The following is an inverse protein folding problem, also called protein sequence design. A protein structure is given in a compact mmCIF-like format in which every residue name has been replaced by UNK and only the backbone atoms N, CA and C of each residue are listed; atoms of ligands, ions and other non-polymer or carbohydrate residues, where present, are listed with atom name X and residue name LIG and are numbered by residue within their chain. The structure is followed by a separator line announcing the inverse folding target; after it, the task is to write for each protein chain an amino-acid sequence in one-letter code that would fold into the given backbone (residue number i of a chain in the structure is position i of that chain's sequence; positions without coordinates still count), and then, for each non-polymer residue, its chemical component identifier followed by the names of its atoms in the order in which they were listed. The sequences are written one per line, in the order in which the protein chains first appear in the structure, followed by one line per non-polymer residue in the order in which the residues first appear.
data_IF_978466415038
#
_entry.id   IF_978466415038
#
_cell.length_a   1.000
_cell.length_b   1.000
_cell.length_c   1.000
_cell.angle_alpha   90.00
_cell.angle_beta   90.00
_cell.angle_gamma   90.00
#
_symmetry.space_group_name_H-M   'P 1'
#
loop_
_entity.id
_entity.type
_entity.pdbx_description
1 polymer ?
#
# COMPACT_ATOMS: atom_id res chain seq x y z
N UNK A 1 23.57 22.98 99.85
CA UNK A 1 23.98 21.55 99.96
C UNK A 1 22.44 20.54 98.60
N UNK A 2 24.15 20.27 97.95
CA UNK A 2 23.33 19.32 96.49
C UNK A 2 22.77 18.06 97.00
N UNK A 3 21.46 17.87 95.85
CA UNK A 3 21.02 16.70 95.95
C UNK A 3 20.65 16.10 94.92
N UNK A 4 21.16 14.92 94.51
CA UNK A 4 21.54 14.30 93.18
C UNK A 4 20.14 13.51 92.78
N UNK A 5 20.14 13.67 91.41
CA UNK A 5 19.48 12.49 90.33
C UNK A 5 18.55 11.05 91.16
N UNK A 6 17.49 11.41 90.40
CA UNK A 6 16.87 9.67 90.13
C UNK A 6 16.49 9.69 88.42
N UNK A 7 16.99 9.50 87.50
CA UNK A 7 16.12 8.87 86.11
C UNK A 7 15.76 7.60 86.52
N UNK A 8 14.23 7.76 86.00
CA UNK A 8 13.54 6.39 85.86
C UNK A 8 14.15 6.11 84.13
N UNK A 9 14.22 4.62 84.31
CA UNK A 9 14.52 3.97 82.68
C UNK A 9 13.14 3.48 82.64
N UNK A 10 11.84 3.80 81.69
CA UNK A 10 10.96 3.27 81.25
C UNK A 10 11.37 2.38 80.09
N UNK A 11 11.33 1.09 79.91
CA UNK A 11 11.00 -0.09 79.19
C UNK A 11 10.60 0.58 77.63
N UNK A 12 10.95 0.72 76.74
CA UNK A 12 10.08 0.72 75.24
C UNK A 12 9.90 -0.82 75.07
N UNK A 13 8.69 -1.03 75.52
CA UNK A 13 7.77 -2.34 74.76
C UNK A 13 7.51 -1.99 72.52
N UNK A 14 8.18 -2.68 72.49
CA UNK A 14 8.44 -2.84 71.08
C UNK A 14 7.24 -3.57 70.79
N UNK A 15 6.16 -2.75 70.43
CA UNK A 15 5.07 -2.88 69.49
C UNK A 15 5.00 -3.32 67.38
N UNK A 16 5.40 -4.39 67.44
CA UNK A 16 5.59 -4.70 66.24
C UNK A 16 4.14 -4.63 65.67
N UNK A 17 3.85 -3.22 64.81
CA UNK A 17 3.14 -2.82 63.52
C UNK A 17 3.04 -3.72 62.14
N UNK A 18 2.67 -5.24 62.27
CA UNK A 18 2.70 -6.11 61.23
C UNK A 18 1.24 -5.33 60.53
N UNK A 19 0.88 -4.10 60.39
CA UNK A 19 -0.16 -3.81 59.44
C UNK A 19 0.15 -4.02 57.76
N UNK A 20 -0.24 -5.70 57.37
CA UNK A 20 -0.37 -5.98 55.93
C UNK A 20 -1.19 -4.59 55.79
N UNK A 21 -0.73 -3.44 54.75
CA UNK A 21 -1.35 -2.55 53.60
C UNK A 21 -1.74 -3.64 52.95
N UNK A 22 -3.26 -4.52 52.76
CA UNK A 22 -3.42 -4.88 51.45
C UNK A 22 -3.37 -4.02 50.26
N UNK A 23 -2.47 -3.65 49.42
CA UNK A 23 -2.60 -2.78 48.32
C UNK A 23 -3.70 -2.90 48.09
N UNK A 24 -4.71 -1.97 47.75
CA UNK A 24 -6.04 -2.22 46.95
C UNK A 24 -5.97 -2.43 45.42
N UNK A 25 -6.10 -3.25 44.83
CA UNK A 25 -6.32 -3.85 43.47
C UNK A 25 -5.99 -2.31 42.69
N UNK A 26 -5.20 -2.23 41.62
CA UNK A 26 -5.23 -1.27 40.52
C UNK A 26 -6.21 -1.06 39.31
N UNK A 27 -7.20 0.09 39.84
CA UNK A 27 -8.14 -0.13 39.16
C UNK A 27 -8.16 1.37 38.39
N UNK A 28 -8.79 0.89 37.23
CA UNK A 28 -8.77 1.97 36.02
C UNK A 28 -10.70 2.20 35.41
N UNK A 29 -10.72 3.29 34.92
CA UNK A 29 -12.29 3.31 34.47
C UNK A 29 -11.96 3.18 33.17
N UNK A 30 -12.71 2.14 32.43
CA UNK A 30 -13.35 2.18 30.98
C UNK A 30 -13.35 3.29 30.41
N UNK A 31 -12.56 3.46 29.12
CA UNK A 31 -12.86 4.96 28.09
C UNK A 31 -14.03 5.13 27.49
N UNK A 32 -14.65 3.61 27.20
CA UNK A 32 -16.46 4.02 27.05
C UNK A 32 -17.12 3.80 27.80
N UNK A 33 -17.63 2.42 28.25
CA UNK A 33 -18.95 2.19 29.41
C UNK A 33 -18.36 3.09 30.66
N UNK A 34 -17.20 3.14 30.56
CA UNK A 34 -16.98 4.21 32.13
C UNK A 34 -16.75 2.90 33.58
N UNK A 35 -17.08 1.81 33.25
CA UNK A 35 -17.31 0.64 34.48
C UNK A 35 -15.40 0.51 35.08
N UNK A 36 -15.46 0.36 36.15
CA UNK A 36 -14.36 -0.05 36.79
C UNK A 36 -13.64 -1.10 36.42
N UNK A 37 -12.31 -1.11 36.04
CA UNK A 37 -12.00 -2.79 35.77
C UNK A 37 -10.60 -2.46 36.37
N UNK A 38 -9.75 -3.95 36.74
CA UNK A 38 -8.54 -4.18 36.58
C UNK A 38 -7.79 -4.23 35.41
N UNK A 39 -6.80 -3.72 35.19
CA UNK A 39 -6.33 -4.00 33.91
C UNK A 39 -5.47 -5.07 33.90
N UNK A 40 -5.58 -6.02 32.83
CA UNK A 40 -4.07 -6.80 32.48
C UNK A 40 -2.76 -6.24 32.81
N UNK A 41 -2.76 -5.05 31.44
CA UNK A 41 -1.64 -4.73 31.43
C UNK A 41 -1.80 -3.09 31.77
N UNK A 42 -0.64 -2.10 32.18
CA UNK A 42 -0.80 -0.42 32.48
C UNK A 42 -1.30 0.00 31.50
N UNK A 43 -1.08 -0.39 30.25
CA UNK A 43 -1.47 0.35 28.74
C UNK A 43 -2.80 0.02 28.81
N UNK A 44 -3.50 -0.97 29.45
CA UNK A 44 -5.17 -1.01 28.74
C UNK A 44 -5.92 0.17 29.61
N UNK A 45 -6.83 0.10 28.48
CA UNK A 45 -7.64 1.00 28.01
C UNK A 45 -9.18 1.08 28.45
N UNK A 46 -9.51 -0.32 28.51
CA UNK A 46 -10.72 -0.99 28.31
C UNK A 46 -11.11 -2.15 28.63
N UNK A 47 -12.18 -2.28 29.43
CA UNK A 47 -13.04 -3.65 30.32
C UNK A 47 -12.84 -4.46 29.59
N UNK A 48 -13.61 -4.81 28.34
CA UNK A 48 -13.46 -5.54 27.81
C UNK A 48 -13.04 -5.48 26.32
N UNK A 49 -13.55 -6.71 25.40
CA UNK A 49 -12.44 -6.57 24.14
C UNK A 49 -13.58 -5.88 23.13
N UNK A 50 -15.20 -5.77 23.60
CA UNK A 50 -16.47 -5.09 22.88
C UNK A 50 -15.89 -3.70 22.95
N UNK A 51 -15.57 -3.03 24.34
CA UNK A 51 -15.56 -1.92 24.66
C UNK A 51 -14.10 -1.40 23.67
N UNK A 52 -13.20 -1.82 23.10
CA UNK A 52 -12.49 -1.61 22.42
C UNK A 52 -12.68 -1.65 20.74
N UNK A 53 -13.49 -2.87 20.69
CA UNK A 53 -14.24 -2.94 19.22
C UNK A 53 -14.98 -1.65 18.87
N UNK A 54 -15.26 -1.18 19.94
CA UNK A 54 -16.30 0.33 19.89
C UNK A 54 -15.73 1.56 19.46
N UNK A 55 -14.34 1.92 20.56
CA UNK A 55 -13.63 2.41 20.14
C UNK A 55 -12.91 2.73 19.36
N UNK A 56 -12.68 1.52 18.26
CA UNK A 56 -11.74 1.56 17.13
C UNK A 56 -12.61 1.71 15.80
N UNK A 57 -14.10 1.34 16.07
CA UNK A 57 -14.80 2.07 14.90
C UNK A 57 -15.34 3.28 14.82
N UNK A 58 -15.19 3.77 16.12
CA UNK A 58 -15.54 5.66 15.99
C UNK A 58 -14.27 5.90 15.89
N UNK A 59 -12.87 6.13 16.17
CA UNK A 59 -11.81 6.26 15.94
C UNK A 59 -11.51 7.17 14.58
N UNK A 60 -11.02 8.10 14.22
CA UNK A 60 -11.14 8.34 12.66
C UNK A 60 -9.86 8.05 11.87
N UNK A 61 -10.52 7.51 11.10
CA UNK A 61 -9.13 6.91 10.48
C UNK A 61 -7.75 7.86 10.41
N UNK A 62 -6.70 7.82 10.44
CA UNK A 62 -5.65 9.21 9.93
C UNK A 62 -5.84 8.53 9.06
N UNK A 63 -6.05 10.06 8.60
CA UNK A 63 -5.98 10.86 7.32
C UNK A 63 -4.34 10.42 6.76
N UNK A 64 -4.10 8.95 6.13
CA UNK A 64 -3.18 8.89 5.59
C UNK A 64 -2.54 10.05 5.05
N UNK A 65 -1.75 11.38 5.21
CA UNK A 65 -1.23 12.35 4.65
C UNK A 65 -0.30 11.50 3.07
N UNK A 66 -0.91 12.06 1.84
CA UNK A 66 -0.79 11.77 1.01
C UNK A 66 0.65 11.83 0.78
N UNK A 67 1.84 11.59 1.07
CA UNK A 67 3.00 12.47 0.63
C UNK A 67 3.00 12.91 -0.71
N UNK A 68 3.04 14.20 -0.70
CA UNK A 68 3.11 14.77 -2.18
C UNK A 68 4.04 14.26 -2.61
N UNK A 69 4.34 13.74 -3.50
CA UNK A 69 5.58 13.48 -4.37
C UNK A 69 6.08 14.51 -5.04
N UNK A 70 6.91 15.16 -4.97
CA UNK A 70 7.47 16.44 -5.27
C UNK A 70 7.34 15.86 -7.06
N UNK A 71 6.57 16.66 -7.34
CA UNK A 71 6.62 16.50 -9.20
C UNK A 71 7.81 16.34 -9.96
N UNK A 72 8.02 15.77 -9.94
CA UNK A 72 9.69 15.47 -10.82
C UNK A 72 9.89 17.00 -12.12
N UNK A 73 10.28 17.63 -12.34
CA UNK A 73 10.63 18.92 -13.16
C UNK A 73 11.35 17.49 -14.04
N UNK A 74 10.77 17.93 -15.11
CA UNK A 74 11.27 17.08 -16.44
C UNK A 74 12.12 17.98 -17.10
N UNK A 75 13.21 17.22 -17.99
CA UNK A 75 14.55 18.13 -18.82
C UNK A 75 13.74 18.75 -20.14
N UNK A 76 14.29 19.60 -20.29
CA UNK A 76 13.71 20.28 -21.87
C UNK A 76 13.93 19.03 -22.77
N UNK A 77 14.78 18.29 -22.98
CA UNK A 77 14.62 16.95 -23.73
C UNK A 77 13.99 16.09 -23.29
N UNK A 78 13.73 15.46 -22.51
CA UNK A 78 12.36 14.76 -21.98
C UNK A 78 11.27 15.00 -22.07
N UNK A 79 10.98 16.05 -22.22
CA UNK A 79 9.46 17.12 -22.79
C UNK A 79 9.50 17.07 -24.01
N UNK A 80 10.45 17.39 -24.54
CA UNK A 80 11.24 17.37 -26.12
C UNK A 80 10.52 15.37 -26.59
N UNK A 81 10.88 14.53 -26.19
CA UNK A 81 10.97 13.39 -26.16
C UNK A 81 9.84 13.03 -26.10
N UNK A 82 9.01 13.14 -25.20
CA UNK A 82 7.27 12.95 -24.73
C UNK A 82 6.48 13.47 -25.85
N UNK A 83 6.34 14.75 -26.06
CA UNK A 83 5.75 15.01 -27.09
C UNK A 83 6.26 14.89 -28.48
N UNK A 84 7.44 13.86 -29.16
CA UNK A 84 7.62 13.34 -30.10
C UNK A 84 6.92 12.34 -30.31
N UNK A 85 7.08 11.42 -29.00
CA UNK A 85 6.13 10.36 -28.70
C UNK A 85 4.69 10.19 -28.71
N UNK A 86 4.24 11.23 -27.99
CA UNK A 86 2.87 11.61 -28.45
C UNK A 86 2.30 11.57 -29.61
N UNK A 87 2.95 12.64 -30.64
CA UNK A 87 2.82 12.85 -32.01
C UNK A 87 2.99 11.44 -32.96
N UNK A 88 3.96 10.61 -32.42
CA UNK A 88 3.90 9.47 -33.02
C UNK A 88 2.39 8.49 -32.85
N UNK A 89 2.10 8.28 -31.36
CA UNK A 89 0.95 7.59 -31.05
C UNK A 89 -0.31 8.28 -31.71
N UNK A 90 -0.89 9.57 -31.80
CA UNK A 90 -1.45 10.39 -32.66
C UNK A 90 -1.79 9.33 -33.97
N UNK A 91 -0.22 9.61 -34.59
CA UNK A 91 -0.42 9.44 -36.16
C UNK A 91 -0.89 8.05 -36.38
N UNK A 92 -0.29 7.21 -35.32
CA UNK A 92 -0.68 5.75 -35.41
C UNK A 92 -1.95 5.34 -35.13
N UNK A 93 -2.90 5.92 -34.63
CA UNK A 93 -3.84 5.68 -34.04
C UNK A 93 -5.06 6.61 -35.41
N UNK A 94 -4.76 7.96 -35.87
CA UNK A 94 -5.33 8.55 -36.48
C UNK A 94 -5.42 7.17 -38.11
N UNK A 95 -4.38 6.84 -38.42
CA UNK A 95 -4.31 5.61 -39.21
C UNK A 95 -5.15 4.44 -38.98
N UNK A 96 -5.21 4.04 -37.58
CA UNK A 96 -6.05 2.92 -37.37
C UNK A 96 -7.51 3.48 -37.28
N UNK A 97 -7.82 4.63 -37.01
CA UNK A 97 -9.34 5.57 -37.14
C UNK A 97 -9.60 5.13 -35.69
N UNK A 98 -9.03 5.16 -34.69
CA UNK A 98 -9.63 5.18 -33.31
C UNK A 98 -9.94 3.91 -32.71
N UNK A 99 -9.61 2.92 -33.58
CA UNK A 99 -10.69 1.74 -33.06
C UNK A 99 -9.93 0.34 -31.92
N UNK A 100 -10.02 0.15 -30.85
CA UNK A 100 -9.46 -0.45 -30.76
C UNK A 100 -9.44 -1.79 -31.51
N UNK A 101 -8.41 -2.81 -31.42
CA UNK A 101 -7.82 -3.50 -32.08
C UNK A 101 -8.62 -4.99 -31.27
N UNK A 102 -8.84 -5.03 -30.45
CA UNK A 102 -9.78 -6.15 -29.71
C UNK A 102 -11.28 -6.24 -30.16
N UNK A 103 -11.41 -5.16 -29.34
CA UNK A 103 -13.01 -5.20 -29.14
C UNK A 103 -14.01 -4.28 -30.34
N UNK A 104 -13.23 -3.31 -31.27
CA UNK A 104 -13.83 -3.00 -32.21
C UNK A 104 -14.49 -1.10 -31.86
N UNK A 105 -14.59 -0.95 -30.60
CA UNK A 105 -15.06 -0.15 -30.49
C UNK A 105 -13.65 1.43 -30.56
N UNK A 106 -14.55 2.38 -31.07
CA UNK A 106 -13.71 3.64 -31.76
C UNK A 106 -13.73 4.41 -30.08
N UNK A 107 -12.12 4.91 -29.96
CA UNK A 107 -12.52 6.13 -28.90
C UNK A 107 -11.00 6.77 -29.28
N UNK A 108 -11.16 7.83 -28.14
CA UNK A 108 -9.81 8.81 -28.40
C UNK A 108 -8.39 8.25 -27.73
N UNK A 109 -8.53 7.88 -26.70
CA UNK A 109 -7.90 7.88 -25.76
C UNK A 109 -7.96 6.01 -25.49
N UNK A 110 -7.12 5.60 -26.93
CA UNK A 110 -6.63 4.48 -26.70
C UNK A 110 -5.28 4.23 -26.07
N UNK A 111 -4.82 3.00 -25.63
CA UNK A 111 -3.31 2.80 -25.18
C UNK A 111 -2.48 1.77 -25.70
N UNK A 112 -1.32 1.95 -26.21
CA UNK A 112 -0.28 1.31 -26.68
C UNK A 112 -0.08 0.30 -25.86
N UNK A 113 -0.19 -1.18 -26.37
CA UNK A 113 0.11 -2.54 -25.51
C UNK A 113 1.47 -2.63 -26.46
N UNK A 114 2.24 -3.40 -25.76
CA UNK A 114 3.45 -4.41 -26.20
C UNK A 114 2.71 -5.96 -26.84
N UNK A 115 2.53 -6.09 -27.79
CA UNK A 115 2.48 -7.60 -27.62
C UNK A 115 2.77 -8.46 -27.21
N UNK A 116 4.38 -8.54 -27.36
CA UNK A 116 5.75 -9.03 -27.03
C UNK A 116 6.18 -8.18 -26.28
N UNK A 117 6.01 -8.96 -24.90
CA UNK A 117 6.28 -7.89 -23.54
C UNK A 117 7.70 -7.49 -22.98
N UNK A 118 7.75 -6.32 -22.58
CA UNK A 118 9.03 -5.65 -22.36
C UNK A 118 10.02 -6.97 -21.59
N UNK A 119 9.51 -7.33 -20.93
CA UNK A 119 9.82 -8.26 -20.02
C UNK A 119 10.97 -9.57 -20.41
N UNK A 120 9.76 -10.45 -21.69
CA UNK A 120 10.54 -11.16 -22.05
C UNK A 120 11.52 -10.87 -22.94
N UNK A 121 11.40 -9.70 -23.73
CA UNK A 121 12.58 -9.03 -24.57
C UNK A 121 13.52 -8.14 -24.50
N UNK A 122 13.78 -8.68 -22.91
CA UNK A 122 14.73 -6.95 -22.78
C UNK A 122 16.01 -6.66 -23.57
N UNK A 123 15.80 -5.54 -23.57
CA UNK A 123 17.16 -4.79 -24.80
C UNK A 123 17.20 -5.34 -26.08
N UNK A 124 15.96 -5.75 -26.53
CA UNK A 124 16.13 -6.05 -27.76
C UNK A 124 16.03 -4.95 -28.88
N UNK A 125 16.28 -4.76 -29.83
CA UNK A 125 16.54 -3.63 -30.77
C UNK A 125 14.83 -3.19 -31.53
N UNK A 126 14.18 -4.39 -31.83
CA UNK A 126 12.84 -4.84 -32.18
C UNK A 126 11.25 -4.10 -31.66
N UNK A 127 11.53 -4.18 -29.87
CA UNK A 127 10.94 -4.19 -29.04
C UNK A 127 9.66 -3.12 -29.39
N UNK A 128 10.09 -2.01 -30.02
CA UNK A 128 9.37 -1.09 -30.15
C UNK A 128 8.90 -1.06 -31.54
N UNK A 129 8.98 -2.18 -32.39
CA UNK A 129 8.70 -2.06 -33.50
C UNK A 129 7.27 -1.66 -33.94
N UNK A 130 6.40 -1.82 -34.46
CA UNK A 130 4.94 -1.22 -34.76
C UNK A 130 4.18 -2.62 -34.98
N UNK A 131 4.53 -3.45 -35.51
CA UNK A 131 4.52 -4.83 -35.36
C UNK A 131 4.11 -5.64 -34.34
N UNK A 132 4.65 -5.61 -33.35
CA UNK A 132 4.84 -5.86 -31.48
C UNK A 132 3.78 -4.51 -30.98
N UNK A 133 3.32 -3.48 -31.50
CA UNK A 133 2.37 -2.68 -30.67
C UNK A 133 0.69 -2.83 -31.40
N UNK A 134 0.24 -2.63 -30.53
CA UNK A 134 -1.27 -2.75 -30.72
C UNK A 134 -2.11 -1.64 -30.03
N UNK A 135 -3.37 -1.01 -30.92
CA UNK A 135 -3.95 0.36 -30.30
C UNK A 135 -4.99 -0.38 -29.32
N UNK A 136 -5.32 -0.26 -27.84
CA UNK A 136 -6.29 -1.02 -27.45
C UNK A 136 -7.19 0.17 -26.44
N UNK A 137 -8.34 -0.20 -26.03
CA UNK A 137 -9.08 0.66 -24.54
C UNK A 137 -8.25 0.04 -23.17
N UNK A 138 -8.41 0.65 -22.39
CA UNK A 138 -8.43 0.64 -21.23
C UNK A 138 -8.37 -0.67 -20.73
N UNK A 139 -9.83 -0.92 -20.34
CA UNK A 139 -10.22 -3.01 -20.25
C UNK A 139 -9.67 -3.86 -20.92
N UNK A 140 -9.52 -3.51 -22.59
CA UNK A 140 -8.98 -4.50 -23.11
C UNK A 140 -7.02 -4.75 -23.17
N UNK A 141 -6.53 -3.76 -22.46
CA UNK A 141 -5.18 -3.13 -22.46
C UNK A 141 -4.89 -4.08 -20.78
N UNK A 142 -5.78 -3.92 -19.96
CA UNK A 142 -6.41 -4.40 -18.40
C UNK A 142 -5.87 -6.02 -19.01
N UNK A 143 -6.84 -6.66 -20.17
CA UNK A 143 -7.26 -7.74 -20.42
C UNK A 143 -5.63 -8.56 -21.06
N UNK A 144 -4.63 -7.81 -21.48
CA UNK A 144 -3.60 -8.01 -22.23
C UNK A 144 -2.73 -8.18 -20.99
N UNK A 145 -2.88 -7.55 -20.33
CA UNK A 145 -1.78 -7.38 -18.83
C UNK A 145 -2.30 -8.82 -18.15
N UNK A 146 -3.38 -9.31 -17.89
CA UNK A 146 -4.10 -10.86 -16.99
C UNK A 146 -3.11 -11.81 -17.36
N UNK A 147 -2.72 -12.12 -18.40
CA UNK A 147 -2.44 -13.39 -19.19
C UNK A 147 -1.63 -13.48 -20.42
N UNK A 148 -0.39 -13.71 -20.34
CA UNK A 148 -0.02 -13.73 -21.58
C UNK A 148 -0.35 -14.59 -22.99
N UNK A 149 -1.00 -15.58 -22.67
CA UNK A 149 -1.75 -16.33 -23.60
C UNK A 149 -2.41 -15.77 -24.72
N UNK A 150 -3.49 -14.86 -24.03
CA UNK A 150 -4.09 -13.71 -24.42
C UNK A 150 -3.68 -13.05 -25.74
N UNK A 151 -2.41 -13.10 -25.81
CA UNK A 151 -1.80 -12.14 -27.54
C UNK A 151 -1.95 -13.25 -28.24
N UNK A 152 -1.66 -14.42 -27.92
CA UNK A 152 -1.12 -15.95 -28.74
C UNK A 152 -1.61 -15.76 -30.66
N UNK A 153 -2.81 -15.60 -30.29
CA UNK A 153 -3.69 -15.27 -31.89
C UNK A 153 -3.28 -14.05 -32.78
N UNK A 154 -2.64 -13.10 -31.96
CA UNK A 154 -1.71 -11.57 -32.85
C UNK A 154 -0.06 -12.49 -32.85
N UNK A 155 0.32 -12.94 -31.90
CA UNK A 155 1.66 -13.35 -32.57
C UNK A 155 1.78 -14.38 -33.86
N UNK A 156 0.86 -15.41 -33.54
CA UNK A 156 0.86 -15.99 -34.76
C UNK A 156 0.13 -15.36 -36.41
N UNK A 157 -1.03 -14.42 -36.31
CA UNK A 157 -1.51 -13.34 -37.00
C UNK A 157 -0.30 -12.42 -37.66
N UNK A 158 0.54 -12.22 -36.91
CA UNK A 158 1.89 -11.08 -37.01
C UNK A 158 2.82 -11.80 -37.83
N UNK A 159 2.84 -12.90 -37.46
CA UNK A 159 4.41 -13.52 -37.66
C UNK A 159 5.96 -13.65 -36.90
N UNK A 160 4.77 -12.83 -35.59
CA UNK A 160 6.28 -11.90 -34.38
C UNK A 160 7.48 -12.78 -34.19
N UNK A 161 6.77 -14.10 -34.08
CA UNK A 161 8.36 -15.32 -34.13
C UNK A 161 9.54 -15.14 -35.24
N UNK A 162 9.39 -14.38 -36.31
CA UNK A 162 10.08 -14.56 -37.17
C UNK A 162 10.74 -13.32 -36.69
N UNK A 163 10.62 -12.74 -35.97
CA UNK A 163 11.09 -11.10 -35.84
C UNK A 163 12.25 -11.16 -34.37
N UNK A 164 11.62 -12.04 -33.08
CA UNK A 164 11.49 -12.31 -31.43
C UNK A 164 12.41 -13.47 -31.57
N UNK A 165 11.95 -14.55 -32.32
CA UNK A 165 12.64 -15.48 -32.12
C UNK A 165 11.63 -17.07 -32.19
N UNK A 166 11.21 -18.31 -32.38
CA UNK A 166 10.29 -19.35 -31.58
C UNK A 166 9.85 -19.32 -30.11
N UNK A 167 10.65 -18.54 -29.26
CA UNK A 167 10.83 -18.79 -28.04
C UNK A 167 9.35 -18.04 -27.56
N UNK A 168 8.91 -16.69 -28.48
CA UNK A 168 7.54 -16.12 -28.33
C UNK A 168 6.10 -16.82 -28.49
N UNK A 169 6.27 -18.02 -29.03
CA UNK A 169 5.38 -18.58 -29.46
C UNK A 169 4.97 -19.26 -28.15
N UNK A 170 3.27 -19.21 -28.30
CA UNK A 170 2.33 -20.16 -27.57
C UNK A 170 2.70 -20.28 -25.92
N UNK A 171 2.85 -19.40 -25.30
CA UNK A 171 3.08 -18.31 -24.07
C UNK A 171 1.85 -18.25 -23.32
#
# INVERSE_FOLDING_TARGET
MTRTKKRTIQARSKMTRNSHHEKRPYQKSCRICKTKFSPYRTTDAFCSYECRKQFEMVKPKPIQRVQQHEKRQLSKDEKAYLAQREKLRIKLIEAEKYFCYRCGVSQKNLECHHIIWRSEIPRHEEKHNHRNLIFVCSECHAWYHDKKGNRNSLVEKRKLYNVFGEKVRNK
#
